data_IF_154786475286
#
_entry.id   IF_154786475286
#
_cell.length_a   1.000
_cell.length_b   1.000
_cell.length_c   1.000
_cell.angle_alpha   90.00
_cell.angle_beta   90.00
_cell.angle_gamma   90.00
#
_symmetry.space_group_name_H-M   'P 1'
#
loop_
_entity.id
_entity.type
_entity.pdbx_description
1 polymer ?
#
# COMPACT_ATOMS: atom_id res chain seq x y z
N UNK A 1 11.63 15.44 14.75
CA UNK A 1 10.49 15.13 13.55
C UNK A 1 9.96 13.82 12.94
N UNK A 2 8.98 13.44 13.33
CA UNK A 2 7.51 12.61 12.82
C UNK A 2 7.24 12.39 11.34
N UNK A 3 8.32 11.46 10.90
CA UNK A 3 8.33 11.14 9.43
C UNK A 3 6.51 10.80 8.87
N UNK A 4 5.66 10.53 9.86
CA UNK A 4 4.62 9.68 9.71
C UNK A 4 3.34 10.38 10.78
N UNK A 5 2.57 10.71 9.94
CA UNK A 5 1.11 10.78 10.53
C UNK A 5 0.13 9.53 11.09
N UNK A 6 -0.22 9.71 12.32
CA UNK A 6 -1.70 8.50 12.65
C UNK A 6 -1.62 7.32 11.68
N UNK A 7 -2.44 6.86 11.05
CA UNK A 7 -2.30 5.88 10.09
C UNK A 7 -1.70 5.46 9.09
N UNK A 8 -0.65 5.91 8.67
CA UNK A 8 -0.11 6.38 7.18
C UNK A 8 1.31 5.01 7.61
N UNK A 9 1.87 4.60 8.96
CA UNK A 9 2.55 3.54 8.80
C UNK A 9 2.09 2.09 8.57
N UNK A 10 0.89 1.88 8.41
CA UNK A 10 0.01 0.84 7.74
C UNK A 10 0.52 0.71 6.39
N UNK A 11 0.68 1.60 5.58
CA UNK A 11 1.14 1.48 4.02
C UNK A 11 2.68 0.49 3.91
N UNK A 12 3.47 0.50 5.27
CA UNK A 12 4.70 0.07 5.36
C UNK A 12 4.34 -1.47 5.41
N UNK A 13 3.59 -1.76 6.58
CA UNK A 13 3.06 -2.89 7.30
C UNK A 13 2.11 -3.96 6.03
N UNK A 14 1.51 -2.98 5.13
CA UNK A 14 0.53 -3.64 4.22
C UNK A 14 1.84 -4.22 2.92
N UNK A 15 2.73 -3.37 2.75
CA UNK A 15 4.19 -3.78 1.91
C UNK A 15 4.84 -4.77 2.85
N UNK A 16 4.74 -4.92 3.91
CA UNK A 16 5.81 -6.12 4.21
C UNK A 16 5.08 -7.59 3.93
N UNK A 17 3.50 -7.21 4.69
CA UNK A 17 2.59 -8.43 4.78
C UNK A 17 2.60 -8.55 3.28
N UNK A 18 2.36 -8.22 2.35
CA UNK A 18 2.39 -8.90 0.94
C UNK A 18 3.64 -9.16 0.52
N UNK A 19 4.40 -8.29 0.72
CA UNK A 19 5.99 -9.34 0.34
C UNK A 19 6.11 -10.51 1.07
N UNK A 20 6.15 -10.63 2.49
CA UNK A 20 6.50 -11.84 2.86
C UNK A 20 5.06 -13.05 2.18
N UNK A 21 3.74 -12.61 2.46
CA UNK A 21 3.23 -13.64 1.91
C UNK A 21 3.32 -14.23 0.29
N UNK A 22 3.80 -12.87 -0.29
CA UNK A 22 3.73 -12.86 -1.58
C UNK A 22 5.23 -14.48 -1.89
N UNK A 23 6.28 -14.32 -0.88
CA UNK A 23 7.54 -14.83 -1.04
C UNK A 23 6.63 -16.33 -0.05
N UNK A 24 6.03 -16.70 0.50
CA UNK A 24 5.19 -17.98 1.24
C UNK A 24 4.63 -18.59 0.36
N UNK A 25 4.15 -17.70 -0.29
CA UNK A 25 2.97 -18.13 -1.70
C UNK A 25 3.72 -18.87 -2.59
N UNK A 26 4.97 -18.34 -3.32
CA UNK A 26 5.74 -18.63 -4.01
C UNK A 26 6.31 -20.32 -3.72
N UNK A 27 6.72 -20.28 -2.38
CA UNK A 27 6.98 -21.56 -2.09
C UNK A 27 6.15 -22.62 -1.75
N UNK A 28 4.95 -22.68 -1.87
CA UNK A 28 3.72 -23.50 -2.07
C UNK A 28 3.19 -23.82 -3.32
N UNK A 29 2.88 -22.86 -4.39
CA UNK A 29 2.41 -22.66 -5.37
C UNK A 29 2.51 -23.84 -6.52
N UNK A 30 4.12 -23.77 -6.79
CA UNK A 30 4.73 -24.58 -7.76
C UNK A 30 4.49 -26.10 -7.41
N UNK A 31 4.21 -26.52 -6.09
CA UNK A 31 3.94 -27.62 -5.48
C UNK A 31 2.32 -27.82 -6.30
N UNK A 32 1.53 -27.50 -6.66
CA UNK A 32 0.15 -27.18 -7.40
C UNK A 32 0.02 -26.83 -8.63
N UNK A 33 1.13 -27.19 -9.15
CA UNK A 33 1.96 -26.79 -10.56
C UNK A 33 1.55 -25.46 -11.62
N UNK A 34 1.66 -24.25 -10.35
CA UNK A 34 1.76 -22.86 -10.60
C UNK A 34 3.31 -22.55 -10.48
N UNK A 35 3.23 -21.37 -11.50
CA UNK A 35 4.81 -20.80 -11.60
C UNK A 35 5.16 -19.90 -11.06
N UNK A 36 6.31 -19.84 -9.78
CA UNK A 36 7.05 -18.78 -9.48
C UNK A 36 7.48 -18.08 -10.10
N UNK A 37 7.07 -16.39 -9.99
CA UNK A 37 7.01 -15.70 -9.08
C UNK A 37 5.24 -15.22 -8.80
N UNK A 38 4.64 -16.27 -9.40
CA UNK A 38 3.57 -15.73 -9.26
C UNK A 38 2.79 -15.25 -7.85
N UNK A 39 2.81 -15.80 -6.83
CA UNK A 39 2.37 -15.11 -5.59
C UNK A 39 2.89 -14.43 -5.49
N UNK A 40 3.84 -13.94 -5.70
CA UNK A 40 4.56 -12.43 -5.24
C UNK A 40 3.67 -11.62 -6.42
N UNK A 41 3.38 -11.62 -7.29
CA UNK A 41 2.79 -10.73 -8.42
C UNK A 41 1.17 -10.61 -7.67
N UNK A 42 0.73 -11.70 -7.10
CA UNK A 42 -0.76 -11.57 -6.63
C UNK A 42 -0.55 -11.25 -5.50
N UNK A 43 0.47 -11.17 -4.57
CA UNK A 43 0.19 -10.38 -3.35
C UNK A 43 0.70 -8.92 -3.39
N UNK A 44 1.54 -8.57 -3.96
CA UNK A 44 1.84 -7.17 -4.33
C UNK A 44 0.03 -6.40 -5.00
N UNK A 45 -0.26 -6.95 -6.05
CA UNK A 45 -1.83 -6.64 -6.68
C UNK A 45 -2.88 -6.83 -5.10
N UNK A 46 -2.79 -7.10 -4.59
CA UNK A 46 -4.03 -7.46 -3.45
C UNK A 46 -3.32 -6.57 -2.18
N UNK A 47 -1.88 -6.47 -2.04
CA UNK A 47 -1.41 -5.44 -0.84
C UNK A 47 -2.04 -3.91 -1.51
N UNK A 48 -1.24 -3.44 -2.91
CA UNK A 48 -2.01 -2.65 -3.14
C UNK A 48 -3.37 -1.39 -3.20
N UNK A 49 -3.88 -2.74 -4.06
CA UNK A 49 -5.70 -2.97 -3.58
C UNK A 49 -6.10 -2.23 -2.59
N UNK A 50 -5.64 -2.85 -1.43
CA UNK A 50 -5.66 -3.20 0.13
C UNK A 50 -5.31 -1.75 0.70
N UNK A 51 -4.03 -1.48 0.06
CA UNK A 51 -3.23 -0.17 0.56
C UNK A 51 -4.38 1.26 0.54
N UNK A 52 -4.83 0.95 -1.30
CA UNK A 52 -5.51 2.67 -1.80
C UNK A 52 -6.94 2.57 -1.44
N UNK A 53 -7.45 1.35 -0.72
CA UNK A 53 -8.99 1.12 -0.43
C UNK A 53 -8.95 2.04 1.52
N UNK A 54 -7.99 1.47 1.69
CA UNK A 54 -7.89 2.09 3.19
C UNK A 54 -7.60 2.90 3.39
N UNK A 55 -6.31 3.54 2.92
CA UNK A 55 -5.54 4.96 2.29
C UNK A 55 -7.17 5.75 1.91
N UNK A 56 -7.92 5.67 1.09
CA UNK A 56 -8.73 6.47 0.26
C UNK A 56 -9.93 6.95 2.09
N UNK A 57 -10.16 5.87 2.38
CA UNK A 57 -11.35 5.30 3.23
C UNK A 57 -10.29 6.66 4.78
N UNK A 58 -9.14 6.18 4.58
CA UNK A 58 -9.00 7.29 5.82
C UNK A 58 -8.54 8.28 5.49
N UNK A 59 -8.18 8.90 4.68
CA UNK A 59 -7.86 10.14 4.35
C UNK A 59 -9.23 10.96 3.80
N UNK A 60 -10.03 10.33 3.29
CA UNK A 60 -11.57 10.51 2.80
C UNK A 60 -12.61 11.14 3.78
N UNK A 61 -12.41 11.02 5.22
CA UNK A 61 -13.05 11.70 6.54
C UNK A 61 -13.41 12.57 6.23
N UNK A 62 -14.54 13.64 6.71
CA UNK A 62 -14.40 14.91 6.80
C UNK A 62 -13.87 15.86 7.93
N UNK A 63 -13.20 16.57 7.54
CA UNK A 63 -12.98 17.61 8.76
C UNK A 63 -13.53 17.53 9.60
N UNK A 64 -13.40 17.68 10.79
CA UNK A 64 -14.15 18.39 12.47
C UNK A 64 -13.88 19.87 12.13
N UNK A 65 -15.10 20.38 12.16
CA UNK A 65 -15.12 22.01 12.45
C UNK A 65 -15.25 22.21 14.18
N UNK A 66 -14.03 23.10 14.68
CA UNK A 66 -14.06 23.45 15.74
C UNK A 66 -13.78 24.75 16.00
N UNK A 67 -14.51 25.23 17.16
CA UNK A 67 -14.48 26.69 17.68
C UNK A 67 -13.23 26.39 18.54
N UNK A 68 -12.17 27.74 17.93
CA UNK A 68 -11.22 28.13 18.74
C UNK A 68 -11.69 28.89 20.28
N UNK A 69 -11.73 27.98 21.38
CA UNK A 69 -11.87 29.16 22.71
C UNK A 69 -11.35 30.43 22.87
N UNK A 70 -10.15 30.76 22.59
CA UNK A 70 -9.25 31.61 22.72
C UNK A 70 -10.01 32.70 21.75
N UNK A 71 -10.24 32.29 20.01
CA UNK A 71 -10.36 33.42 19.26
C UNK A 71 -11.47 33.88 18.68
N UNK A 72 -12.71 32.43 19.16
CA UNK A 72 -13.61 32.41 18.62
C UNK A 72 -13.96 31.82 16.82
N UNK A 73 -12.41 31.81 16.34
CA UNK A 73 -12.65 31.13 15.55
C UNK A 73 -13.16 29.48 15.01
N UNK A 74 -13.76 29.85 13.57
CA UNK A 74 -13.75 28.62 13.31
C UNK A 74 -12.73 27.87 12.83
N UNK A 75 -12.07 26.68 12.97
CA UNK A 75 -11.03 25.86 11.87
C UNK A 75 -11.45 24.63 12.30
N UNK A 76 -10.84 23.95 10.68
CA UNK A 76 -11.62 23.10 10.14
C UNK A 76 -10.12 21.65 10.06
N UNK A 77 -10.45 21.10 10.97
CA UNK A 77 -9.36 20.23 11.49
C UNK A 77 -9.85 18.52 10.74
N UNK A 78 -8.72 18.84 9.64
CA UNK A 78 -8.84 17.48 8.74
C UNK A 78 -7.62 16.26 9.05
N UNK A 79 -8.39 15.13 9.39
CA UNK A 79 -7.19 14.01 10.18
C UNK A 79 -6.24 13.96 8.36
N UNK A 80 -5.01 13.73 8.47
CA UNK A 80 -4.64 13.10 7.34
C UNK A 80 -3.38 12.05 7.90
N UNK A 81 -3.33 10.89 7.47
CA UNK A 81 -2.74 9.78 7.42
C UNK A 81 -1.72 9.85 6.09
N UNK A 82 -0.57 9.99 6.60
CA UNK A 82 0.97 10.14 5.64
C UNK A 82 2.13 9.72 6.58
N UNK A 83 2.80 8.94 5.31
CA UNK A 83 3.70 8.46 5.82
C UNK A 83 5.12 9.26 4.88
N UNK A 84 6.13 9.53 4.96
CA UNK A 84 6.96 10.72 4.74
C UNK A 84 6.05 11.83 4.12
N UNK A 85 4.96 12.35 4.85
CA UNK A 85 4.43 13.43 4.01
C UNK A 85 3.60 13.23 2.87
N UNK A 86 3.56 11.65 2.31
CA UNK A 86 2.84 11.49 1.21
C UNK A 86 1.76 10.67 1.97
N UNK A 87 0.36 11.01 1.30
CA UNK A 87 -0.78 9.96 1.45
C UNK A 87 -0.82 9.22 1.09
N UNK A 88 -1.10 8.05 2.54
CA UNK A 88 -1.35 6.41 2.41
C UNK A 88 -1.60 5.80 0.75
N UNK A 89 -2.78 6.23 0.50
CA UNK A 89 -3.17 5.89 -0.87
C UNK A 89 -1.99 5.46 -2.04
N UNK A 90 -0.98 6.56 -1.77
CA UNK A 90 -0.05 6.83 -3.38
C UNK A 90 1.37 5.74 -3.07
N UNK A 91 1.49 5.11 -1.64
CA UNK A 91 2.02 4.23 -1.92
C UNK A 91 1.92 2.61 -2.05
N UNK A 92 0.62 2.74 -3.07
CA UNK A 92 -0.31 1.59 -3.69
C UNK A 92 0.43 1.58 -4.75
N UNK A 93 1.53 3.25 -5.54
CA UNK A 93 1.55 3.04 -6.83
C UNK A 93 3.33 2.15 -6.74
N UNK A 94 4.34 2.50 -5.27
CA UNK A 94 5.53 1.43 -5.91
C UNK A 94 4.82 -0.09 -5.68
N UNK A 95 3.97 -0.25 -4.84
CA UNK A 95 3.51 -1.24 -4.97
C UNK A 95 3.03 -2.10 -6.52
N UNK A 96 2.15 -1.58 -7.00
CA UNK A 96 1.91 -1.83 -8.41
C UNK A 96 3.10 -2.03 -8.99
N UNK A 97 4.50 -0.87 -9.31
CA UNK A 97 5.53 -1.03 -9.88
C UNK A 97 6.39 -2.15 -9.17
N UNK A 98 6.55 -2.49 -7.94
CA UNK A 98 7.29 -3.98 -7.90
C UNK A 98 6.93 -5.25 -8.35
N UNK A 99 5.30 -5.02 -8.46
CA UNK A 99 4.59 -6.48 -8.90
C UNK A 99 4.81 -6.06 -10.48
N UNK A 100 4.94 -5.22 -11.27
CA UNK A 100 4.99 -4.97 -12.44
C UNK A 100 6.67 -5.46 -12.91
N UNK A 101 7.42 -4.95 -12.06
CA UNK A 101 8.63 -5.60 -12.14
C UNK A 101 9.15 -6.80 -12.29
N UNK A 102 8.45 -7.37 -11.17
CA UNK A 102 8.43 -8.95 -11.16
C UNK A 102 8.22 -10.02 -12.17
N UNK A 103 6.87 -8.78 -12.78
CA UNK A 103 6.25 -9.22 -14.45
C UNK A 103 7.17 -9.43 -14.92
N UNK A 104 7.82 -8.23 -15.48
CA UNK A 104 8.87 -7.85 -16.46
C UNK A 104 10.09 -8.60 -16.32
N UNK A 105 10.60 -9.22 -15.18
CA UNK A 105 11.48 -10.17 -14.66
C UNK A 105 10.89 -11.59 -15.21
N UNK A 106 10.15 -11.73 -15.13
CA UNK A 106 9.69 -13.20 -15.27
C UNK A 106 9.32 -12.94 -16.95
N UNK A 107 8.95 -12.25 -18.00
CA UNK A 107 8.68 -12.53 -19.20
C UNK A 107 10.40 -12.28 -19.69
N UNK A 108 11.46 -11.60 -18.82
CA UNK A 108 12.94 -11.63 -20.13
C UNK A 108 13.46 -12.93 -19.58
N UNK A 109 12.73 -13.62 -18.23
CA UNK A 109 13.86 -15.07 -18.34
C UNK A 109 12.74 -15.83 -18.90
N UNK A 110 11.76 -15.70 -19.55
CA UNK A 110 11.15 -16.84 -20.79
C UNK A 110 11.93 -16.70 -22.42
N UNK A 111 12.70 -16.82 -22.74
CA UNK A 111 12.93 -16.32 -24.11
C UNK A 111 11.15 -16.67 -24.77
N UNK A 112 11.25 -15.97 -26.03
CA UNK A 112 10.32 -15.84 -26.80
C UNK A 112 10.29 -17.22 -27.71
N UNK A 113 9.50 -17.99 -28.02
CA UNK A 113 9.40 -19.23 -28.77
C UNK A 113 9.76 -19.10 -30.51
#
# INVERSE_FOLDING_TARGET
MIIWSGWGVLSALIAAIAFAGGVLLDLQLPRVGIPAPTGLVLAWLVGASANWVLGKRLNGRPGREMIDARTGQRVLLVRKHTLFWIPMQYYSIPMLVLGALVVVGLVLRTPPA
#
